data_IF_224489570242
#
_entry.id   IF_224489570242
#
_cell.length_a   1.000
_cell.length_b   1.000
_cell.length_c   1.000
_cell.angle_alpha   90.00
_cell.angle_beta   90.00
_cell.angle_gamma   90.00
#
_symmetry.space_group_name_H-M   'P 1'
#
loop_
_entity.id
_entity.type
_entity.pdbx_description
1 polymer ?
#
# COMPACT_ATOMS: atom_id res chain seq x y z
N UNK A 1 4.97 -7.40 18.61
CA UNK A 1 6.05 -6.27 18.34
C UNK A 1 5.22 -5.67 16.91
N UNK A 2 4.52 -4.60 17.76
CA UNK A 2 3.53 -3.99 16.68
C UNK A 2 4.25 -2.80 15.85
N UNK A 3 4.31 -2.97 14.43
CA UNK A 3 4.90 -1.73 13.71
C UNK A 3 4.08 -0.40 13.67
N UNK A 4 4.64 0.54 13.88
CA UNK A 4 4.08 1.52 14.07
C UNK A 4 3.76 2.22 12.73
N UNK A 5 2.23 2.59 11.99
CA UNK A 5 2.22 3.19 10.78
C UNK A 5 3.47 4.01 10.06
N UNK A 6 3.93 4.99 10.94
CA UNK A 6 5.18 5.51 10.51
C UNK A 6 6.58 5.20 10.09
N UNK A 7 6.98 3.79 11.03
CA UNK A 7 7.62 2.76 10.35
C UNK A 7 7.76 1.92 9.54
N UNK A 8 6.12 1.73 8.85
CA UNK A 8 5.94 0.96 8.31
C UNK A 8 6.01 1.89 6.93
N UNK A 9 5.96 2.78 7.04
CA UNK A 9 5.67 4.02 5.76
C UNK A 9 6.91 4.23 5.66
N UNK A 10 7.86 4.38 6.38
CA UNK A 10 9.54 4.68 6.29
C UNK A 10 10.53 3.32 5.31
N UNK A 11 9.60 2.45 6.17
CA UNK A 11 10.38 0.99 5.81
C UNK A 11 9.83 1.08 4.03
N UNK A 12 8.85 1.49 3.75
CA UNK A 12 8.32 1.68 2.14
C UNK A 12 9.06 1.97 1.22
N UNK A 13 9.22 3.66 1.47
CA UNK A 13 10.50 4.30 1.05
C UNK A 13 11.37 3.74 0.58
N UNK A 14 12.06 3.34 1.82
CA UNK A 14 13.47 2.86 1.68
C UNK A 14 13.29 1.61 0.90
N UNK A 15 12.36 0.25 0.72
CA UNK A 15 12.57 -0.40 0.49
C UNK A 15 12.48 -0.33 -1.66
N UNK A 16 11.50 0.42 -1.55
CA UNK A 16 11.02 1.01 -3.18
C UNK A 16 12.26 2.11 -3.70
N UNK A 17 13.28 2.53 -2.77
CA UNK A 17 14.13 3.39 -3.07
C UNK A 17 13.82 4.84 -3.58
N UNK A 18 12.73 5.31 -2.86
CA UNK A 18 12.13 6.47 -3.20
C UNK A 18 12.52 7.83 -2.36
N UNK A 19 12.57 9.07 -2.57
CA UNK A 19 12.69 10.16 -1.29
C UNK A 19 11.67 10.35 -0.60
N UNK A 20 11.82 11.09 0.90
CA UNK A 20 11.97 10.45 1.96
C UNK A 20 10.17 11.16 1.69
N UNK A 21 9.77 12.08 1.61
CA UNK A 21 8.07 12.59 0.78
C UNK A 21 7.91 12.33 -0.11
N UNK A 22 8.49 10.95 -0.88
CA UNK A 22 7.37 10.42 -2.25
C UNK A 22 6.10 10.08 -1.84
N UNK A 23 6.06 9.41 -0.52
CA UNK A 23 4.68 8.63 -0.01
C UNK A 23 4.14 9.38 1.08
N UNK A 24 2.80 9.56 1.60
CA UNK A 24 2.20 10.29 2.27
C UNK A 24 1.15 9.12 2.96
N UNK A 25 1.37 8.85 4.17
CA UNK A 25 0.41 7.70 4.92
C UNK A 25 -0.82 8.72 4.69
N UNK A 26 -1.98 7.92 4.61
CA UNK A 26 -3.76 8.65 4.85
C UNK A 26 -3.97 7.59 6.56
N UNK A 27 -3.82 8.49 7.20
CA UNK A 27 -4.00 7.93 9.00
C UNK A 27 -5.92 7.64 8.75
N UNK A 28 -6.39 7.92 8.25
CA UNK A 28 -7.77 7.57 8.01
C UNK A 28 -8.29 6.40 7.71
N UNK A 29 -7.00 5.30 6.75
CA UNK A 29 -7.34 4.07 6.66
C UNK A 29 -6.25 3.20 7.70
N UNK A 30 -7.05 2.27 8.07
CA UNK A 30 -6.17 1.02 8.41
C UNK A 30 -7.20 -0.17 8.41
N UNK A 31 -6.58 -1.29 7.78
CA UNK A 31 -7.46 -2.43 8.10
C UNK A 31 -6.56 -3.71 8.62
N UNK A 32 -7.44 -4.55 9.29
CA UNK A 32 -6.45 -5.94 9.49
C UNK A 32 -6.73 -7.14 8.47
N UNK A 33 -5.39 -7.97 8.37
CA UNK A 33 -5.73 -8.67 7.16
C UNK A 33 -5.15 -10.13 8.27
N UNK A 34 -5.76 -10.82 8.25
CA UNK A 34 -5.78 -12.26 9.14
C UNK A 34 -4.88 -13.07 8.12
N UNK A 35 -3.63 -13.98 8.80
CA UNK A 35 -2.46 -15.02 8.51
C UNK A 35 -2.94 -15.85 9.51
N UNK A 36 -2.33 -16.97 8.23
CA UNK A 36 -2.33 -18.10 9.69
C UNK A 36 -1.01 -18.38 11.06
N UNK A 37 -0.67 -17.50 10.57
CA UNK A 37 0.68 -17.42 11.63
C UNK A 37 0.02 -15.96 12.69
N UNK A 38 -0.49 -14.55 11.70
CA UNK A 38 -0.85 -13.34 12.94
C UNK A 38 -1.79 -12.68 12.25
N UNK A 39 -2.24 -11.41 12.82
CA UNK A 39 -2.68 -10.48 12.17
C UNK A 39 -1.91 -9.71 11.48
N UNK A 40 -1.69 -8.56 10.36
CA UNK A 40 -1.11 -8.15 9.75
C UNK A 40 -1.92 -6.63 9.99
N UNK A 41 -1.09 -5.78 10.30
CA UNK A 41 -1.91 -4.18 10.09
C UNK A 41 -1.71 -3.81 8.57
N UNK A 42 -2.46 -3.00 7.82
CA UNK A 42 -2.20 -2.58 6.38
C UNK A 42 -2.86 -1.10 6.11
N UNK A 43 -1.84 -0.42 6.21
CA UNK A 43 -2.08 1.09 6.21
C UNK A 43 -2.13 1.25 4.77
N UNK A 44 -2.82 2.30 4.45
CA UNK A 44 -3.04 3.23 3.15
C UNK A 44 -1.67 4.16 2.97
N UNK A 45 -0.82 4.56 2.11
CA UNK A 45 -0.22 5.31 0.99
C UNK A 45 -0.69 6.23 0.23
N UNK A 46 -0.85 7.25 -0.31
CA UNK A 46 -0.31 8.22 -1.72
C UNK A 46 0.93 8.48 -2.29
N UNK A 47 1.11 8.50 -3.37
CA UNK A 47 2.35 9.41 -3.39
C UNK A 47 2.10 10.70 -3.78
N UNK A 48 3.11 11.59 -3.61
CA UNK A 48 2.50 13.25 -3.50
C UNK A 48 3.10 13.57 -5.15
N UNK A 49 3.30 12.99 -5.85
CA UNK A 49 3.67 13.16 -7.49
C UNK A 49 2.71 12.97 -8.02
N UNK A 50 2.61 13.38 -9.27
CA UNK A 50 1.65 13.06 -10.43
C UNK A 50 2.34 11.79 -10.57
N UNK A 51 3.36 11.88 -11.28
CA UNK A 51 4.13 10.79 -12.33
C UNK A 51 4.73 9.62 -11.01
N UNK A 52 3.86 8.65 -11.43
CA UNK A 52 4.33 7.81 -10.69
C UNK A 52 5.55 6.68 -10.87
N UNK A 53 6.41 6.77 -9.32
CA UNK A 53 7.46 6.18 -9.94
C UNK A 53 8.04 4.71 -10.30
N UNK A 54 7.71 4.37 -11.49
CA UNK A 54 7.20 3.50 -12.41
C UNK A 54 8.94 2.44 -12.22
N UNK A 55 10.19 3.08 -12.59
CA UNK A 55 11.23 2.26 -12.70
C UNK A 55 12.09 2.19 -10.95
N UNK A 56 10.64 2.53 -10.20
CA UNK A 56 11.73 2.34 -8.99
C UNK A 56 11.37 1.01 -8.35
N UNK A 57 9.68 0.75 -8.67
CA UNK A 57 8.53 0.08 -8.40
C UNK A 57 8.91 -1.67 -9.51
N UNK A 58 9.49 -0.97 -10.93
CA UNK A 58 9.78 -2.07 -11.51
C UNK A 58 11.13 -2.92 -11.26
N UNK A 59 12.57 -2.15 -10.14
CA UNK A 59 13.81 -2.63 -9.59
C UNK A 59 13.34 -3.66 -8.92
N UNK A 60 12.30 -3.57 -7.86
CA UNK A 60 11.70 -4.28 -7.07
C UNK A 60 10.90 -5.74 -7.22
N UNK A 61 10.31 -5.50 -8.56
CA UNK A 61 9.86 -6.49 -9.28
C UNK A 61 8.08 -6.06 -8.68
N UNK A 62 7.54 -4.82 -8.85
CA UNK A 62 6.71 -4.54 -8.46
C UNK A 62 5.69 -3.87 -9.71
N UNK A 63 4.51 -4.01 -9.85
CA UNK A 63 4.02 -2.98 -11.12
C UNK A 63 3.21 -2.41 -10.17
N UNK A 64 2.86 -1.27 -11.57
CA UNK A 64 1.42 -0.52 -11.09
C UNK A 64 0.18 -1.27 -11.80
N UNK A 65 -1.14 -1.06 -11.33
CA UNK A 65 -2.06 -2.02 -11.62
C UNK A 65 -3.46 -0.68 -11.51
N UNK A 66 -4.09 -0.94 -12.83
CA UNK A 66 -5.14 -0.28 -12.03
C UNK A 66 -6.18 -1.46 -11.50
N UNK A 67 -7.48 -1.02 -10.69
CA UNK A 67 -8.54 -1.15 -9.61
C UNK A 67 -9.11 -2.50 -10.86
N UNK A 68 -9.58 -2.50 -12.04
CA UNK A 68 -10.18 -3.11 -12.96
C UNK A 68 -9.04 -4.22 -13.25
N UNK A 69 -7.88 -4.13 -13.05
CA UNK A 69 -7.00 -5.41 -13.17
C UNK A 69 -7.06 -6.26 -12.03
N UNK A 70 -6.67 -5.71 -10.67
CA UNK A 70 -7.03 -6.29 -9.38
C UNK A 70 -7.94 -7.73 -9.73
N UNK A 71 -8.87 -8.01 -10.18
CA UNK A 71 -9.37 -9.38 -10.31
C UNK A 71 -8.43 -10.24 -10.49
N UNK A 72 -7.15 -10.38 -10.72
CA UNK A 72 -5.88 -11.16 -10.94
C UNK A 72 -5.57 -11.32 -9.29
N UNK A 73 -5.69 -10.67 -8.53
CA UNK A 73 -5.26 -10.67 -7.13
C UNK A 73 -6.19 -12.07 -6.21
N UNK A 74 -5.44 -12.02 -4.96
CA UNK A 74 -5.61 -13.05 -3.85
C UNK A 74 -7.18 -12.13 -3.63
N UNK A 75 -8.27 -13.33 -2.87
CA UNK A 75 -9.11 -13.11 -2.22
C UNK A 75 -9.16 -11.32 -1.15
N UNK A 76 -7.97 -12.42 -0.30
CA UNK A 76 -7.90 -10.86 0.55
C UNK A 76 -7.44 -9.23 0.09
N UNK A 77 -6.42 -9.48 -0.88
CA UNK A 77 -6.06 -8.12 -1.27
C UNK A 77 -7.26 -7.92 -2.41
N UNK A 78 -8.07 -8.37 -3.39
CA UNK A 78 -8.91 -7.55 -3.55
C UNK A 78 -10.17 -7.19 -2.52
N UNK A 79 -10.25 -7.83 -1.51
CA UNK A 79 -11.08 -7.07 -0.34
C UNK A 79 -10.54 -5.88 0.23
N UNK A 80 -9.39 -5.79 0.40
CA UNK A 80 -8.65 -4.75 0.77
C UNK A 80 -8.49 -3.36 0.04
N UNK A 81 -8.45 -4.21 -1.29
CA UNK A 81 -8.79 -2.64 -2.12
C UNK A 81 -9.67 -2.30 -2.73
N UNK A 82 -10.97 -2.96 -2.28
CA UNK A 82 -11.83 -2.70 -2.06
C UNK A 82 -12.70 -1.79 -0.89
N UNK A 83 -12.27 -2.62 0.18
CA UNK A 83 -11.99 -1.08 1.66
C UNK A 83 -11.67 0.09 1.50
N UNK A 84 -10.39 0.12 0.28
CA UNK A 84 -9.61 1.78 0.06
C UNK A 84 -10.47 2.31 -1.15
N UNK A 85 -10.88 1.37 -1.60
CA UNK A 85 -11.90 2.51 -3.11
C UNK A 85 -13.14 2.68 -2.29
N UNK A 86 -13.83 2.25 -1.24
CA UNK A 86 -14.86 2.83 -0.07
C UNK A 86 -13.90 4.08 0.49
N UNK A 87 -13.68 3.69 0.83
CA UNK A 87 -12.41 5.05 2.14
C UNK A 87 -12.00 6.05 0.82
N UNK A 88 -11.50 5.70 -0.36
CA UNK A 88 -11.38 6.95 -1.30
C UNK A 88 -12.81 7.83 -2.11
N UNK A 89 -13.47 7.22 -1.64
CA UNK A 89 -15.30 7.55 -2.04
C UNK A 89 -15.91 7.86 -1.21
N UNK A 90 -15.48 7.90 0.02
CA UNK A 90 -16.25 8.64 1.51
C UNK A 90 -15.86 9.71 1.76
#
# INVERSE_FOLDING_TARGET
MSIHPAAALRQAVAHLALAPDALVADTGFHAWADTPTCKILIGLARFTTIDPPFAAAERVGAHFIALTEARALSPIERLLLGRVYEHAMG
#
